data_IF_307226545728
#
_entry.id   IF_307226545728
#
_cell.length_a   1.000
_cell.length_b   1.000
_cell.length_c   1.000
_cell.angle_alpha   90.00
_cell.angle_beta   90.00
_cell.angle_gamma   90.00
#
_symmetry.space_group_name_H-M   'P 1'
#
loop_
_entity.id
_entity.type
_entity.pdbx_description
1 polymer ?
#
# COMPACT_ATOMS: atom_id res chain seq x y z
N UNK A 1 -13.94 -7.26 24.06
CA UNK A 1 -13.25 -6.76 23.35
C UNK A 1 -11.86 -6.99 24.28
N UNK A 2 -11.09 -7.71 24.21
CA UNK A 2 -9.81 -7.62 24.98
C UNK A 2 -8.84 -6.92 24.63
N UNK A 3 -7.99 -5.98 25.19
CA UNK A 3 -6.69 -5.32 24.60
C UNK A 3 -5.21 -5.48 25.50
N UNK A 4 -5.63 -6.76 26.31
CA UNK A 4 -4.76 -6.92 26.50
C UNK A 4 -3.58 -7.79 25.76
N UNK A 5 -2.28 -7.66 25.86
CA UNK A 5 -1.30 -8.14 24.95
C UNK A 5 -0.95 -9.73 25.95
N UNK A 6 -0.82 -10.79 25.27
CA UNK A 6 -0.27 -11.91 26.34
C UNK A 6 0.86 -11.68 26.38
N UNK A 7 1.79 -13.30 27.55
CA UNK A 7 2.82 -12.84 28.02
C UNK A 7 4.08 -12.88 26.31
N UNK A 8 3.55 -13.43 25.58
CA UNK A 8 4.15 -13.84 24.41
C UNK A 8 4.13 -12.24 23.49
N UNK A 9 3.03 -12.03 23.31
CA UNK A 9 3.25 -10.74 22.62
C UNK A 9 3.58 -9.41 23.26
N UNK A 10 3.66 -9.39 25.12
CA UNK A 10 4.73 -8.74 25.07
C UNK A 10 6.02 -8.82 24.68
N UNK A 11 6.73 -10.04 24.92
CA UNK A 11 8.04 -10.59 24.71
C UNK A 11 8.22 -9.92 23.09
N UNK A 12 7.48 -10.35 22.43
CA UNK A 12 7.94 -10.67 21.06
C UNK A 12 7.65 -8.55 20.61
N UNK A 13 7.19 -7.80 21.24
CA UNK A 13 7.10 -6.47 21.12
C UNK A 13 8.25 -5.77 22.11
N UNK A 14 9.27 -6.43 23.13
CA UNK A 14 10.82 -6.24 23.01
C UNK A 14 11.31 -6.75 21.96
N UNK A 15 11.52 -8.16 21.50
CA UNK A 15 11.88 -8.33 20.80
C UNK A 15 12.66 -7.48 19.53
N UNK A 16 10.92 -7.07 18.95
CA UNK A 16 11.01 -6.15 17.55
C UNK A 16 11.92 -4.92 18.06
N UNK A 17 11.82 -4.08 19.08
CA UNK A 17 12.10 -3.02 19.65
C UNK A 17 13.95 -3.22 19.75
N UNK A 18 14.08 -4.39 20.10
CA UNK A 18 15.64 -4.53 19.99
C UNK A 18 16.31 -4.78 19.02
N UNK A 19 15.75 -5.63 18.01
CA UNK A 19 15.99 -5.48 16.99
C UNK A 19 16.04 -4.26 15.90
N UNK A 20 14.96 -3.32 15.95
CA UNK A 20 14.78 -2.33 15.01
C UNK A 20 15.93 -1.25 15.55
N UNK A 21 15.88 -1.19 17.26
CA UNK A 21 17.13 -0.36 17.82
C UNK A 21 18.74 -0.93 17.34
N UNK A 22 19.03 -1.88 16.71
CA UNK A 22 20.22 -2.50 16.43
C UNK A 22 20.27 -2.46 14.87
N UNK A 23 19.48 -2.55 13.82
CA UNK A 23 19.31 -2.33 12.57
C UNK A 23 19.11 -1.53 11.78
N UNK A 24 17.78 -0.43 12.55
CA UNK A 24 17.07 0.47 11.26
C UNK A 24 18.13 1.26 11.13
N UNK A 25 18.45 1.90 9.92
CA UNK A 25 18.97 2.99 9.35
C UNK A 25 19.18 4.21 10.46
N UNK A 26 20.04 4.99 10.89
CA UNK A 26 20.09 6.01 11.78
C UNK A 26 19.81 7.15 11.23
N UNK A 27 20.19 7.47 9.05
CA UNK A 27 19.63 8.62 9.14
C UNK A 27 18.59 7.96 8.15
N UNK A 28 17.84 9.12 8.06
CA UNK A 28 16.17 8.77 6.77
C UNK A 28 16.81 8.44 5.50
N UNK A 29 16.50 7.46 4.80
CA UNK A 29 17.15 7.18 3.36
C UNK A 29 16.74 8.22 2.42
N UNK A 30 16.86 8.18 1.31
CA UNK A 30 15.86 8.88 -0.04
C UNK A 30 14.93 8.91 -0.16
N UNK A 31 14.32 9.25 -0.91
CA UNK A 31 13.06 8.69 -1.83
C UNK A 31 13.23 8.23 -2.06
N UNK A 32 12.13 6.57 -2.01
CA UNK A 32 12.25 5.64 -2.27
C UNK A 32 11.32 5.65 -4.09
N UNK A 33 10.93 6.80 -4.17
CA UNK A 33 10.68 7.25 -5.67
C UNK A 33 11.54 7.36 -6.71
N UNK A 34 12.83 7.43 -6.44
CA UNK A 34 13.97 7.95 -6.79
C UNK A 34 14.92 6.09 -6.99
N UNK A 35 15.96 5.97 -7.94
CA UNK A 35 16.82 4.84 -8.20
C UNK A 35 17.31 4.53 -6.63
N UNK A 36 17.99 5.14 -6.77
CA UNK A 36 19.15 5.26 -5.64
C UNK A 36 18.02 4.70 -3.79
N UNK A 37 17.28 5.92 -3.87
CA UNK A 37 16.38 5.32 -2.89
C UNK A 37 15.88 4.26 -2.81
N UNK A 38 15.23 3.87 -4.22
CA UNK A 38 14.64 2.25 -4.34
C UNK A 38 15.65 1.39 -3.64
N UNK A 39 16.43 1.53 -3.85
CA UNK A 39 17.70 0.86 -3.94
C UNK A 39 18.20 0.49 -2.61
N UNK A 40 18.13 1.28 -1.85
CA UNK A 40 18.64 1.13 -0.62
C UNK A 40 17.47 0.48 0.26
N UNK A 41 16.13 1.23 -0.04
CA UNK A 41 14.86 0.56 0.53
C UNK A 41 15.00 -1.00 0.39
N UNK A 42 14.94 -1.03 -0.80
CA UNK A 42 15.43 -2.49 -1.12
C UNK A 42 16.28 -3.80 -0.02
N UNK A 43 17.53 -2.94 -0.18
CA UNK A 43 18.27 -3.57 0.78
C UNK A 43 18.03 -3.81 2.40
N UNK A 44 17.12 -2.52 2.62
CA UNK A 44 16.44 -2.22 4.04
C UNK A 44 15.26 -3.91 3.95
N UNK A 45 14.67 -4.08 2.75
CA UNK A 45 13.65 -5.31 2.69
C UNK A 45 14.41 -6.70 3.17
N UNK A 46 15.51 -6.81 2.35
CA UNK A 46 16.10 -7.65 2.34
C UNK A 46 16.70 -8.20 3.64
N UNK A 47 17.41 -7.01 4.44
CA UNK A 47 17.72 -7.21 6.01
C UNK A 47 16.78 -7.30 6.88
N UNK A 48 15.58 -6.85 6.75
CA UNK A 48 14.35 -7.46 7.16
C UNK A 48 14.15 -9.24 6.90
N UNK A 49 14.01 -9.43 5.80
CA UNK A 49 13.87 -11.13 5.51
C UNK A 49 14.72 -11.66 6.09
N UNK A 50 15.99 -11.42 6.09
CA UNK A 50 17.13 -12.44 7.17
C UNK A 50 16.58 -12.78 8.28
N UNK A 51 15.95 -11.88 9.28
CA UNK A 51 15.54 -12.31 10.69
C UNK A 51 14.07 -12.50 10.41
N UNK A 52 13.15 -12.64 9.08
CA UNK A 52 12.09 -12.73 8.71
C UNK A 52 10.83 -11.96 9.44
N UNK A 53 11.45 -10.57 9.88
CA UNK A 53 10.46 -9.52 10.45
C UNK A 53 9.79 -8.96 9.20
N UNK A 54 10.02 -8.96 7.49
CA UNK A 54 9.44 -8.01 6.79
C UNK A 54 7.81 -8.86 6.47
N UNK A 55 7.78 -10.11 7.09
CA UNK A 55 6.36 -10.62 6.76
C UNK A 55 6.39 -11.64 8.08
N UNK A 56 5.52 -10.67 9.08
CA UNK A 56 5.42 -11.62 10.56
C UNK A 56 4.43 -12.69 10.40
N UNK A 57 2.92 -12.41 9.89
CA UNK A 57 2.13 -12.68 9.98
C UNK A 57 1.93 -14.17 8.47
N UNK A 58 2.85 -13.80 7.67
CA UNK A 58 3.10 -15.01 6.49
C UNK A 58 3.24 -16.42 7.45
N UNK A 59 2.98 -17.37 6.49
CA UNK A 59 3.06 -18.80 6.82
C UNK A 59 4.53 -18.73 6.72
N UNK A 60 5.53 -20.01 7.59
CA UNK A 60 6.36 -20.15 7.67
C UNK A 60 7.35 -20.41 6.41
N UNK A 61 6.52 -21.14 5.89
CA UNK A 61 7.29 -21.69 4.30
C UNK A 61 7.38 -20.88 3.37
N UNK A 62 7.27 -19.82 3.31
CA UNK A 62 7.02 -18.49 2.31
C UNK A 62 7.84 -17.44 2.74
N UNK A 63 8.55 -17.90 4.07
CA UNK A 63 9.71 -16.56 4.86
C UNK A 63 8.71 -15.59 5.83
N UNK A 64 7.73 -15.82 6.45
CA UNK A 64 6.51 -15.53 7.36
C UNK A 64 7.70 -16.29 8.64
N UNK A 65 6.93 -15.31 10.02
CA UNK A 65 7.06 -16.24 10.93
C UNK A 65 5.61 -17.00 11.63
N UNK A 66 5.02 -17.09 10.64
CA UNK A 66 3.01 -17.29 10.95
C UNK A 66 2.46 -16.87 12.28
N UNK A 67 2.90 -15.95 12.40
CA UNK A 67 2.13 -15.10 14.16
C UNK A 67 0.95 -14.44 13.63
N UNK A 68 0.55 -13.67 14.42
CA UNK A 68 -1.23 -13.66 14.36
C UNK A 68 -1.40 -11.86 13.97
N UNK A 69 -2.54 -11.60 13.52
CA UNK A 69 -2.81 -10.12 12.80
C UNK A 69 -2.13 -9.19 14.38
N UNK A 70 -2.43 -9.64 15.50
CA UNK A 70 -1.91 -8.89 16.34
C UNK A 70 -0.63 -8.77 16.75
N UNK A 71 0.27 -9.76 16.56
CA UNK A 71 1.52 -9.46 16.15
C UNK A 71 1.94 -8.46 15.62
N UNK A 72 1.55 -9.18 14.30
CA UNK A 72 1.41 -7.77 12.87
C UNK A 72 1.49 -6.01 13.50
N UNK A 73 0.65 -6.04 14.36
CA UNK A 73 0.17 -4.42 14.97
C UNK A 73 1.14 -4.56 15.52
N UNK A 74 1.81 -4.89 16.48
CA UNK A 74 2.75 -4.89 17.38
C UNK A 74 3.85 -4.20 16.77
N UNK A 75 4.36 -5.61 15.25
CA UNK A 75 6.12 -5.12 14.89
C UNK A 75 5.67 -3.82 14.37
N UNK A 76 4.45 -3.51 13.79
CA UNK A 76 4.03 -1.97 12.83
C UNK A 76 3.95 -1.32 13.57
N UNK A 77 3.62 -0.98 15.15
CA UNK A 77 3.46 0.08 16.40
C UNK A 77 5.53 0.48 16.57
N UNK A 78 6.05 -0.85 16.75
CA UNK A 78 7.72 -0.67 16.90
C UNK A 78 8.07 -0.48 15.50
N UNK A 79 7.85 -0.60 14.31
CA UNK A 79 8.76 -0.31 13.29
C UNK A 79 8.32 1.35 12.64
N UNK A 80 7.39 1.95 12.87
CA UNK A 80 6.75 3.59 12.93
C UNK A 80 7.70 4.44 13.91
N UNK A 81 7.61 3.85 15.19
CA UNK A 81 8.19 4.08 16.41
C UNK A 81 10.15 4.46 16.59
N UNK A 82 10.36 3.58 15.92
CA UNK A 82 11.62 3.37 15.34
C UNK A 82 11.79 4.28 14.07
N UNK A 83 10.91 4.48 13.67
CA UNK A 83 11.14 5.76 12.31
C UNK A 83 12.07 4.82 10.99
N UNK A 84 11.84 3.59 11.19
CA UNK A 84 12.08 2.47 10.16
C UNK A 84 12.07 2.79 8.61
N UNK A 85 12.56 2.58 7.71
CA UNK A 85 12.51 2.68 6.65
C UNK A 85 10.87 2.28 6.04
N UNK A 86 10.27 3.52 4.93
CA UNK A 86 9.53 2.79 4.09
C UNK A 86 9.68 2.05 2.90
N UNK A 87 8.55 1.00 3.28
CA UNK A 87 8.45 -0.76 2.19
C UNK A 87 8.19 -0.43 1.23
N UNK A 88 9.60 -1.11 0.00
CA UNK A 88 9.22 -0.55 -1.50
C UNK A 88 8.28 -1.87 -1.82
N UNK A 89 8.24 -3.07 -0.92
CA UNK A 89 7.87 -4.30 -1.41
C UNK A 89 6.03 -3.96 -0.92
N UNK A 90 5.46 -3.09 -0.86
CA UNK A 90 3.89 -3.22 -0.18
C UNK A 90 3.09 -3.58 -1.41
N UNK A 91 3.31 -3.77 -2.61
CA UNK A 91 1.95 -3.95 -3.28
C UNK A 91 2.29 -5.41 -3.46
N UNK A 92 3.78 -5.91 -3.39
CA UNK A 92 3.88 -7.45 -3.36
C UNK A 92 3.10 -7.56 -2.14
N UNK A 93 3.49 -7.66 -1.18
CA UNK A 93 3.52 -8.33 0.18
C UNK A 93 2.35 -8.50 0.75
N UNK A 94 1.60 -7.07 0.47
CA UNK A 94 0.34 -6.88 1.63
C UNK A 94 -0.82 -6.64 0.21
N UNK A 95 -0.80 -6.66 -1.22
CA UNK A 95 -1.84 -6.98 -1.86
C UNK A 95 -2.06 -8.56 -2.81
N UNK A 96 -0.21 -9.03 -3.60
CA UNK A 96 -0.33 -9.71 -4.12
C UNK A 96 -0.10 -10.71 -3.64
N UNK A 97 0.52 -10.78 -2.78
CA UNK A 97 1.11 -12.22 -2.35
C UNK A 97 -0.33 -13.00 -1.30
N UNK A 98 -1.19 -12.31 -0.21
CA UNK A 98 -2.43 -12.61 -0.17
C UNK A 98 -3.34 -12.90 -1.12
N UNK A 99 -3.63 -12.87 -2.53
CA UNK A 99 -3.92 -13.08 -3.21
C UNK A 99 -3.41 -14.57 -4.01
N UNK A 100 -2.11 -14.34 -4.77
CA UNK A 100 -1.44 -15.89 -4.56
C UNK A 100 -1.49 -16.65 -4.01
N UNK A 101 -1.65 -16.44 -2.51
CA UNK A 101 -1.88 -17.75 -1.56
C UNK A 101 -3.73 -18.46 -1.46
N UNK A 102 -4.12 -17.15 -2.19
CA UNK A 102 -5.84 -17.62 -2.08
C UNK A 102 -6.04 -18.51 -3.27
N UNK A 103 -5.52 -17.77 -4.63
CA UNK A 103 -6.11 -18.04 -5.80
C UNK A 103 -4.71 -19.02 -6.49
N UNK A 104 -3.58 -18.70 -6.23
CA UNK A 104 -2.49 -19.12 -6.90
C UNK A 104 -2.13 -20.46 -7.09
N UNK A 105 -1.89 -21.54 -8.03
CA UNK A 105 -1.11 -22.94 -8.02
C UNK A 105 -0.09 -23.12 -6.71
N UNK A 106 0.24 -24.14 -6.24
CA UNK A 106 1.42 -24.37 -5.42
C UNK A 106 2.32 -24.31 -6.16
N UNK A 107 2.79 -24.48 -7.69
CA UNK A 107 4.05 -23.75 -7.98
C UNK A 107 3.76 -22.43 -8.24
N UNK A 108 2.72 -21.69 -8.15
CA UNK A 108 3.14 -20.01 -8.40
C UNK A 108 3.49 -19.96 -7.07
N UNK A 109 3.12 -20.37 -5.44
CA UNK A 109 3.02 -19.87 -4.48
C UNK A 109 4.39 -20.35 -3.99
N UNK A 110 5.01 -21.28 -4.69
CA UNK A 110 6.81 -21.88 -4.27
C UNK A 110 7.74 -20.93 -5.35
N UNK A 111 7.06 -20.29 -6.33
CA UNK A 111 7.62 -19.61 -7.21
C UNK A 111 7.90 -18.14 -6.62
N UNK A 112 6.65 -17.57 -6.43
CA UNK A 112 6.76 -15.83 -6.21
C UNK A 112 6.92 -15.57 -4.55
N UNK A 113 6.68 -16.52 -3.77
CA UNK A 113 6.20 -15.71 -3.10
C UNK A 113 7.59 -15.98 -2.36
N UNK A 114 8.46 -16.65 -1.94
CA UNK A 114 9.48 -16.69 -1.64
C UNK A 114 10.19 -14.97 -2.05
N UNK A 115 10.96 -15.07 -3.26
CA UNK A 115 11.51 -14.21 -3.60
C UNK A 115 10.66 -12.82 -3.39
N UNK A 116 9.70 -12.54 -3.35
CA UNK A 116 8.68 -11.34 -2.52
C UNK A 116 9.07 -11.55 -1.34
N UNK A 117 9.14 -12.38 -0.59
CA UNK A 117 9.23 -12.22 0.77
C UNK A 117 11.05 -11.84 1.16
N UNK A 118 11.72 -12.28 0.74
CA UNK A 118 13.22 -12.05 0.43
C UNK A 118 13.65 -9.97 0.25
N UNK A 119 12.53 -9.73 -0.90
CA UNK A 119 13.08 -8.46 -1.49
C UNK A 119 13.45 -8.31 -2.53
N UNK A 120 13.88 -9.91 -2.90
CA UNK A 120 14.35 -10.20 -4.46
C UNK A 120 13.67 -9.76 -5.68
N UNK A 121 12.33 -10.26 -5.59
CA UNK A 121 11.10 -9.03 -6.36
C UNK A 121 10.23 -8.62 -5.77
N UNK A 122 10.12 -7.26 -6.57
CA UNK A 122 9.43 -6.43 -5.94
C UNK A 122 8.35 -5.95 -7.33
N UNK A 123 7.12 -5.57 -6.82
CA UNK A 123 5.79 -5.62 -8.06
C UNK A 123 5.26 -4.20 -7.84
N UNK A 124 4.54 -3.91 -8.73
CA UNK A 124 3.84 -3.12 -9.07
C UNK A 124 2.71 -3.38 -9.36
N UNK A 125 1.70 -2.63 -9.07
CA UNK A 125 0.26 -3.07 -10.15
C UNK A 125 0.18 -2.26 -11.16
N UNK A 126 -0.64 -3.29 -11.86
CA UNK A 126 -0.94 -2.19 -13.32
C UNK A 126 -2.34 -2.48 -14.00
N UNK A 127 -3.02 -1.88 -13.25
CA UNK A 127 -4.40 -1.71 -13.44
C UNK A 127 -5.51 -1.20 -14.14
N UNK A 128 -4.81 0.23 -13.52
CA UNK A 128 -5.86 1.35 -14.22
C UNK A 128 -5.24 1.58 -15.99
N UNK A 129 -5.74 2.29 -16.40
CA UNK A 129 -5.90 2.79 -17.88
C UNK A 129 -5.88 4.30 -18.25
N UNK A 130 -5.48 5.04 -18.83
CA UNK A 130 -6.04 6.25 -19.33
C UNK A 130 -7.41 6.71 -19.01
N UNK A 131 -8.44 5.70 -19.33
CA UNK A 131 -9.35 6.41 -19.65
C UNK A 131 -10.33 5.24 -18.52
N UNK A 132 -9.88 4.67 -17.75
CA UNK A 132 -10.16 3.52 -16.91
C UNK A 132 -9.74 3.36 -15.47
N UNK A 133 -9.88 4.56 -14.50
CA UNK A 133 -8.92 4.52 -12.79
C UNK A 133 -10.53 4.25 -12.31
N UNK A 134 -11.20 5.07 -11.90
CA UNK A 134 -12.53 4.61 -11.46
C UNK A 134 -13.52 3.90 -11.85
N UNK A 135 -13.78 3.88 -13.00
CA UNK A 135 -14.14 2.65 -14.15
C UNK A 135 -13.71 1.21 -14.52
N UNK A 136 -12.48 1.03 -13.47
CA UNK A 136 -12.03 -0.31 -13.74
C UNK A 136 -12.33 -1.32 -14.59
N UNK A 137 -13.69 -1.17 -14.67
CA UNK A 137 -14.76 -2.41 -15.22
C UNK A 137 -14.46 -2.03 -17.09
N UNK A 138 -13.99 -0.88 -17.31
CA UNK A 138 -13.91 -0.72 -18.74
C UNK A 138 -12.51 -0.83 -19.38
N UNK A 139 -11.39 -1.41 -18.94
CA UNK A 139 -9.83 -1.49 -19.15
C UNK A 139 -10.52 -2.22 -20.71
N UNK A 140 -9.41 -1.69 -21.60
CA UNK A 140 -9.15 -2.48 -22.76
C UNK A 140 -7.67 -2.80 -23.39
N UNK A 141 -6.79 -2.88 -22.44
CA UNK A 141 -5.66 -3.86 -22.52
C UNK A 141 -6.26 -5.02 -22.57
N UNK A 142 -5.37 -6.04 -24.21
CA UNK A 142 -6.31 -7.77 -23.79
C UNK A 142 -4.72 -8.22 -24.10
N UNK A 143 -5.34 -9.29 -23.72
CA UNK A 143 -4.26 -10.49 -23.58
C UNK A 143 -4.82 -11.79 -24.60
N UNK A 144 -4.49 -12.04 -25.77
CA UNK A 144 -4.93 -12.95 -26.82
C UNK A 144 -3.97 -14.04 -26.31
N UNK A 145 -4.57 -15.29 -26.23
CA UNK A 145 -3.70 -16.90 -26.32
C UNK A 145 -3.13 -17.16 -27.22
N UNK A 146 -2.16 -17.40 -27.53
CA UNK A 146 -1.40 -17.72 -28.16
C UNK A 146 -0.49 -19.21 -27.82
N UNK A 147 -0.66 -20.35 -28.22
CA UNK A 147 -0.34 -21.71 -27.84
C UNK A 147 -0.36 -21.56 -25.86
N UNK A 148 0.89 -21.68 -25.62
CA UNK A 148 1.56 -21.52 -24.55
C UNK A 148 1.83 -19.93 -23.66
N UNK A 149 1.54 -19.22 -24.35
CA UNK A 149 1.67 -17.69 -23.80
C UNK A 149 0.23 -16.77 -23.77
N UNK A 150 0.03 -15.52 -23.40
CA UNK A 150 -0.31 -14.71 -24.08
C UNK A 150 0.25 -13.57 -24.50
N UNK A 151 -0.61 -13.34 -25.32
CA UNK A 151 0.40 -11.95 -26.28
C UNK A 151 -0.42 -10.52 -25.51
N UNK A 152 -0.02 -9.64 -24.71
CA UNK A 152 0.02 -8.82 -24.08
C UNK A 152 -0.10 -7.23 -25.06
N UNK A 153 -1.45 -6.72 -25.09
CA UNK A 153 -1.35 -5.55 -26.29
C UNK A 153 -2.03 -4.10 -25.42
N UNK A 154 -1.81 -3.16 -25.44
CA UNK A 154 -2.37 -2.38 -24.60
C UNK A 154 -1.29 -1.13 -23.84
N UNK A 155 -2.06 -0.25 -22.69
CA UNK A 155 -1.44 0.77 -21.67
C UNK A 155 -2.22 0.85 -20.60
N UNK A 156 -1.01 0.53 -19.82
CA UNK A 156 -1.82 0.89 -18.30
C UNK A 156 -1.02 2.30 -18.02
N UNK A 157 -1.61 2.93 -16.88
CA UNK A 157 -1.08 4.27 -16.22
C UNK A 157 -0.74 4.21 -14.57
N UNK A 158 -0.10 4.70 -14.40
CA UNK A 158 -0.42 4.91 -12.63
C UNK A 158 -0.06 3.97 -11.44
N UNK A 159 1.17 3.06 -12.27
CA UNK A 159 1.45 1.84 -11.93
C UNK A 159 2.69 2.35 -10.54
N UNK A 160 2.66 2.41 -9.74
CA UNK A 160 3.48 2.68 -8.03
C UNK A 160 4.36 2.09 -8.51
N UNK A 161 5.98 2.85 -8.67
CA UNK A 161 7.87 2.33 -8.50
C UNK A 161 7.38 0.81 -9.51
N UNK A 162 6.65 1.10 -10.93
CA UNK A 162 7.16 0.14 -12.13
C UNK A 162 8.23 0.55 -12.51
N UNK A 163 8.92 1.72 -12.86
CA UNK A 163 9.81 2.01 -13.08
C UNK A 163 11.00 1.39 -12.65
N UNK A 164 11.38 1.10 -10.81
CA UNK A 164 12.10 0.29 -10.14
C UNK A 164 11.50 -0.99 -10.53
N UNK A 165 10.66 -1.29 -10.54
CA UNK A 165 10.27 -2.87 -10.12
C UNK A 165 10.51 -4.00 -10.94
N UNK A 166 10.77 -5.34 -10.44
CA UNK A 166 10.76 -6.34 -11.47
C UNK A 166 9.61 -6.98 -11.61
N UNK A 167 8.28 -6.98 -11.21
CA UNK A 167 7.39 -7.58 -11.15
C UNK A 167 6.13 -6.95 -11.84
N UNK A 168 5.22 -6.76 -12.69
CA UNK A 168 3.82 -6.17 -12.25
C UNK A 168 2.34 -7.32 -12.16
N UNK A 169 1.57 -6.80 -11.41
CA UNK A 169 -0.06 -8.00 -11.71
C UNK A 169 -0.47 -7.39 -12.43
N UNK A 170 -1.09 -7.39 -13.56
CA UNK A 170 -2.03 -6.78 -14.75
C UNK A 170 -3.04 -7.15 -14.69
N UNK A 171 -4.06 -6.42 -14.62
CA UNK A 171 -5.36 -6.70 -14.68
C UNK A 171 -5.79 -6.45 -16.52
N UNK A 172 -6.07 -7.45 -17.17
CA UNK A 172 -6.10 -7.75 -19.08
C UNK A 172 -7.52 -8.51 -18.85
N UNK A 173 -8.30 -8.19 -20.05
CA UNK A 173 -9.33 -8.55 -21.14
C UNK A 173 -8.04 -9.56 -21.99
N UNK A 174 -9.05 -11.38 -21.50
CA UNK A 174 -8.52 -11.80 -22.08
C UNK A 174 -9.54 -12.86 -22.76
N UNK A 175 -10.97 -12.64 -22.75
CA UNK A 175 -12.31 -12.71 -23.66
C UNK A 175 -12.73 -11.26 -24.57
N UNK A 176 -12.58 -12.32 -26.02
CA UNK A 176 -12.73 -10.89 -26.87
C UNK A 176 -14.54 -11.07 -26.89
N UNK A 177 -14.95 -9.73 -27.94
CA UNK A 177 -16.02 -9.37 -27.33
C UNK A 177 -16.57 -8.95 -25.88
N UNK A 178 -16.06 -9.32 -24.91
CA UNK A 178 -16.88 -9.77 -23.84
C UNK A 178 -17.05 -7.93 -23.02
N UNK A 179 -17.66 -7.57 -21.78
CA UNK A 179 -18.19 -6.23 -21.52
C UNK A 179 -17.76 -6.25 -19.89
N UNK A 180 -17.30 -5.10 -20.05
CA UNK A 180 -17.35 -4.57 -18.11
C UNK A 180 -16.63 -5.45 -17.75
N UNK A 181 -16.89 -6.25 -16.29
CA UNK A 181 -16.10 -6.99 -15.77
C UNK A 181 -15.90 -8.46 -16.12
N UNK A 182 -16.71 -8.91 -17.16
CA UNK A 182 -16.48 -9.95 -17.87
C UNK A 182 -15.33 -10.16 -18.49
N UNK A 183 -15.13 -11.61 -18.38
CA UNK A 183 -13.62 -11.68 -19.57
C UNK A 183 -12.64 -11.26 -19.50
N UNK A 184 -12.36 -10.54 -17.98
CA UNK A 184 -10.86 -10.14 -17.69
C UNK A 184 -10.36 -10.90 -16.78
N UNK A 185 -8.87 -11.55 -16.53
CA UNK A 185 -8.20 -11.85 -16.26
C UNK A 185 -6.77 -11.26 -15.55
N UNK A 186 -6.03 -12.18 -14.31
CA UNK A 186 -5.14 -11.38 -13.86
C UNK A 186 -4.04 -11.99 -14.38
N UNK A 187 -2.77 -11.20 -14.70
CA UNK A 187 -1.23 -11.65 -15.76
C UNK A 187 -0.34 -11.70 -14.76
N UNK A 188 0.58 -12.13 -14.35
CA UNK A 188 1.93 -12.07 -13.79
C UNK A 188 2.81 -11.39 -14.85
N UNK A 189 3.35 -10.43 -14.93
CA UNK A 189 4.59 -9.93 -16.17
C UNK A 189 5.64 -9.29 -15.03
N UNK A 190 6.48 -10.04 -16.15
CA UNK A 190 7.91 -9.23 -15.82
C UNK A 190 7.71 -8.02 -16.24
N UNK A 191 8.72 -7.38 -15.52
CA UNK A 191 8.53 -5.48 -16.32
C UNK A 191 9.78 -5.76 -17.41
N UNK A 192 10.40 -6.59 -17.42
CA UNK A 192 11.95 -6.89 -18.76
C UNK A 192 11.56 -7.03 -19.67
N UNK A 193 10.32 -7.99 -19.67
CA UNK A 193 9.89 -8.36 -21.21
C UNK A 193 10.13 -7.62 -22.60
N UNK A 194 10.48 -7.98 -23.76
CA UNK A 194 10.64 -7.62 -24.61
C UNK A 194 9.07 -7.02 -25.25
N UNK A 195 8.93 -6.09 -25.86
CA UNK A 195 7.99 -5.03 -25.88
C UNK A 195 7.17 -4.41 -24.83
N UNK A 196 7.20 -4.67 -23.84
CA UNK A 196 7.31 -3.51 -22.53
C UNK A 196 8.10 -2.37 -22.59
N UNK A 197 7.57 -1.27 -22.25
CA UNK A 197 8.17 0.27 -22.49
C UNK A 197 7.33 0.23 -20.96
N UNK A 198 8.47 1.26 -20.29
CA UNK A 198 7.96 1.84 -19.18
C UNK A 198 8.76 3.33 -19.23
N UNK A 199 7.34 4.31 -18.85
CA UNK A 199 7.42 5.47 -18.95
C UNK A 199 7.34 6.53 -17.78
N UNK A 200 8.22 6.99 -16.92
CA UNK A 200 8.10 7.81 -15.76
C UNK A 200 6.95 8.92 -15.61
N UNK A 201 6.29 8.94 -14.58
CA UNK A 201 5.26 10.08 -14.14
C UNK A 201 6.02 10.60 -12.80
N UNK A 202 6.27 11.93 -13.61
CA UNK A 202 6.87 12.98 -12.31
C UNK A 202 5.67 13.19 -11.60
N UNK A 203 6.03 13.70 -10.59
CA UNK A 203 4.90 13.35 -8.75
C UNK A 203 5.01 15.11 -8.76
N UNK A 204 4.23 15.60 -7.81
CA UNK A 204 4.28 17.10 -7.34
C UNK A 204 5.67 17.59 -6.91
N UNK A 205 6.16 16.31 -5.69
CA UNK A 205 7.74 16.47 -5.24
C UNK A 205 8.54 16.43 -6.34
N UNK A 206 8.30 16.16 -7.47
CA UNK A 206 9.15 15.65 -8.85
C UNK A 206 9.76 14.35 -9.08
N UNK A 207 9.36 13.65 -8.45
CA UNK A 207 10.05 11.92 -8.27
C UNK A 207 9.02 11.32 -9.27
N UNK A 208 10.04 10.30 -9.82
CA UNK A 208 8.84 9.54 -10.87
C UNK A 208 8.22 8.36 -10.10
N UNK A 209 7.89 8.45 -9.01
CA UNK A 209 7.34 7.15 -7.74
C UNK A 209 6.17 6.77 -8.95
N UNK A 210 5.53 6.88 -10.77
CA UNK A 210 4.68 6.19 -11.16
C UNK A 210 4.85 5.89 -12.18
N UNK A 211 4.59 5.23 -13.16
CA UNK A 211 4.70 4.91 -14.37
C UNK A 211 3.42 4.37 -15.29
N UNK A 212 3.77 4.62 -16.60
CA UNK A 212 2.84 4.37 -17.64
C UNK A 212 3.52 2.71 -18.03
N UNK A 213 2.78 1.96 -18.19
CA UNK A 213 3.61 0.87 -18.73
C UNK A 213 2.67 0.62 -20.36
N UNK A 214 3.38 0.76 -21.64
CA UNK A 214 3.43 0.25 -23.33
C UNK A 214 3.13 -1.32 -23.17
N UNK A 215 2.42 -1.66 -23.41
CA UNK A 215 2.63 -3.43 -23.98
C UNK A 215 2.19 -3.60 -25.31
N UNK A 216 3.47 -3.59 -26.31
CA UNK A 216 3.44 -3.79 -27.53
C UNK A 216 3.83 -5.43 -28.05
N UNK A 217 2.85 -6.52 -28.01
CA UNK A 217 3.00 -7.83 -28.53
C UNK A 217 3.83 -8.52 -27.60
N UNK A 218 3.32 -8.29 -26.30
CA UNK A 218 4.33 -8.73 -24.92
C UNK A 218 4.12 -9.63 -24.80
N UNK A 219 4.87 -11.13 -24.94
CA UNK A 219 4.94 -12.34 -24.52
C UNK A 219 5.25 -13.23 -23.04
N UNK A 220 3.50 -13.28 -22.72
CA UNK A 220 3.72 -13.67 -21.06
C UNK A 220 2.82 -15.47 -21.11
N UNK A 221 4.09 -16.29 -20.29
CA UNK A 221 3.58 -18.13 -20.41
C UNK A 221 2.11 -17.89 -19.39
N UNK A 222 1.40 -19.14 -20.26
CA UNK A 222 -0.04 -19.15 -19.71
C UNK A 222 0.61 -19.62 -18.36
N UNK A 223 0.99 -20.02 -17.91
CA UNK A 223 1.53 -20.28 -16.05
C UNK A 223 1.69 -19.22 -15.21
N UNK A 224 1.40 -17.66 -15.86
CA UNK A 224 1.87 -16.79 -15.08
C UNK A 224 0.09 -16.11 -14.53
N UNK A 225 -0.84 -16.58 -15.27
CA UNK A 225 -2.62 -16.66 -14.88
C UNK A 225 -2.59 -16.83 -13.74
N UNK A 226 -3.09 -15.72 -12.87
CA UNK A 226 -3.24 -15.70 -11.64
C UNK A 226 -4.62 -16.24 -11.39
N UNK A 227 -5.73 -17.40 -10.65
CA UNK A 227 -6.67 -17.35 -10.73
C UNK A 227 -7.28 -17.77 -11.80
N UNK A 228 -8.69 -18.18 -12.16
CA UNK A 228 -9.47 -18.48 -13.21
C UNK A 228 -9.10 -17.68 -14.49
N UNK A 229 -8.93 -18.18 -15.78
CA UNK A 229 -9.41 -17.32 -16.92
C UNK A 229 -10.64 -16.87 -17.02
N UNK A 230 -10.94 -15.22 -17.27
CA UNK A 230 -11.82 -14.93 -17.18
C UNK A 230 -12.66 -14.85 -16.30
N UNK A 231 -12.09 -15.02 -15.49
CA UNK A 231 -12.58 -14.87 -13.97
C UNK A 231 -12.15 -13.71 -12.89
N UNK A 232 -10.91 -13.16 -13.90
CA UNK A 232 -10.00 -12.14 -12.93
C UNK A 232 -10.85 -10.81 -12.34
N UNK A 233 -11.74 -10.65 -12.26
CA UNK A 233 -12.55 -9.57 -11.88
C UNK A 233 -12.67 -10.03 -10.16
N UNK A 234 -13.04 -11.13 -10.12
CA UNK A 234 -13.08 -11.58 -8.53
C UNK A 234 -11.76 -11.57 -7.83
N UNK A 235 -10.63 -11.70 -8.93
CA UNK A 235 -9.27 -11.80 -8.51
C UNK A 235 -8.84 -10.54 -7.62
N UNK A 236 -9.16 -9.60 -8.72
CA UNK A 236 -8.76 -8.32 -8.53
C UNK A 236 -9.71 -7.46 -7.54
N UNK A 237 -11.04 -7.87 -7.14
CA UNK A 237 -11.71 -7.46 -5.65
C UNK A 237 -11.20 -8.56 -4.64
N UNK A 238 -11.04 -9.52 -4.28
CA UNK A 238 -9.96 -9.62 -3.73
C UNK A 238 -8.65 -8.98 -2.68
N UNK A 239 -8.09 -8.80 -4.21
CA UNK A 239 -6.83 -7.87 -3.55
C UNK A 239 -7.07 -6.37 -3.60
N UNK A 240 -8.13 -5.74 -4.01
CA UNK A 240 -8.61 -4.68 -3.90
C UNK A 240 -9.11 -4.58 -2.16
N UNK A 241 -9.65 -5.81 -1.95
CA UNK A 241 -9.90 -6.04 -0.30
C UNK A 241 -8.98 -6.33 0.58
N UNK A 242 -7.84 -6.38 -0.06
CA UNK A 242 -6.53 -6.74 1.31
C UNK A 242 -5.56 -5.02 1.22
N UNK A 243 -5.98 -3.93 -0.15
CA UNK A 243 -5.91 -2.68 -0.22
C UNK A 243 -6.27 -2.10 0.49
N UNK A 244 -7.87 -2.05 0.79
CA UNK A 244 -8.93 -1.14 1.59
C UNK A 244 -8.33 -1.60 3.01
N UNK A 245 -8.00 -2.99 3.17
CA UNK A 245 -7.96 -4.00 4.08
C UNK A 245 -6.68 -3.15 5.31
N UNK A 246 -6.40 -4.08 6.44
CA UNK A 246 -5.69 -3.84 7.77
C UNK A 246 -4.08 -3.40 7.56
N UNK A 247 -3.69 -4.29 6.22
CA UNK A 247 -2.03 -4.34 5.86
C UNK A 247 -1.56 -3.10 5.58
N UNK A 248 -1.97 -2.94 4.48
CA UNK A 248 -1.44 -1.52 3.61
C UNK A 248 -1.57 0.04 4.43
N UNK A 249 -2.39 0.12 4.84
CA UNK A 249 -2.70 1.23 6.20
C UNK A 249 -2.89 1.19 7.26
N UNK A 250 -1.75 0.60 8.00
CA UNK A 250 -1.29 0.58 9.44
C UNK A 250 -1.55 1.93 10.46
N UNK A 251 -2.28 1.90 11.35
CA UNK A 251 -2.50 2.99 12.26
C UNK A 251 -1.38 3.42 13.41
N UNK A 252 -0.24 2.53 13.00
CA UNK A 252 0.57 2.82 13.93
C UNK A 252 1.74 4.10 12.69
N UNK A 253 2.04 4.08 11.40
CA UNK A 253 1.94 5.24 10.68
C UNK A 253 1.58 6.37 11.14
N UNK A 254 0.16 6.95 11.25
CA UNK A 254 -0.34 7.61 11.80
C UNK A 254 -0.19 8.17 12.60
N UNK A 255 -0.19 7.12 14.09
CA UNK A 255 0.39 7.55 15.34
C UNK A 255 1.26 7.94 15.15
N UNK A 256 2.84 7.47 14.77
CA UNK A 256 4.00 8.37 14.71
C UNK A 256 4.00 9.30 14.06
N UNK A 257 2.91 9.54 13.02
CA UNK A 257 3.31 11.18 12.40
C UNK A 257 2.05 12.20 13.55
N UNK A 258 1.34 11.83 14.07
CA UNK A 258 -0.03 12.69 15.03
C UNK A 258 1.07 13.12 16.10
N UNK A 259 1.96 11.55 16.54
CA UNK A 259 3.09 12.28 17.92
C UNK A 259 4.39 13.17 17.26
N UNK A 260 4.69 13.13 16.05
CA UNK A 260 5.85 14.32 15.73
C UNK A 260 5.09 15.44 14.95
N UNK A 261 3.46 15.50 14.76
CA UNK A 261 2.75 16.75 14.94
C UNK A 261 2.54 17.60 16.08
N UNK A 262 2.35 16.46 17.11
CA UNK A 262 2.47 17.37 18.54
C UNK A 262 3.66 18.12 19.14
N UNK A 263 4.97 16.96 18.71
CA UNK A 263 6.03 17.60 19.21
C UNK A 263 6.92 19.02 17.97
N UNK A 264 5.73 19.24 17.12
CA UNK A 264 6.07 19.99 16.30
C UNK A 264 5.18 21.67 16.81
N UNK A 265 3.82 21.02 16.99
CA UNK A 265 3.28 21.78 17.94
C UNK A 265 3.91 22.73 19.26
N UNK A 266 4.26 21.76 20.04
CA UNK A 266 4.76 22.34 21.46
C UNK A 266 6.02 23.00 20.80
N UNK A 267 6.88 23.01 19.93
CA UNK A 267 8.03 23.68 19.63
C UNK A 267 7.80 25.27 19.03
N UNK A 268 6.02 25.16 18.49
CA UNK A 268 6.18 26.35 17.59
C UNK A 268 4.44 27.10 18.50
N UNK A 269 3.86 26.76 19.58
CA UNK A 269 3.32 27.07 20.07
C UNK A 269 2.45 28.74 20.40
N UNK A 270 3.90 29.21 20.77
CA UNK A 270 3.57 30.67 21.38
C UNK A 270 3.88 31.56 20.53
N UNK A 271 3.71 31.25 19.33
CA UNK A 271 3.44 32.26 18.19
C UNK A 271 2.60 31.63 17.02
N UNK A 272 1.40 30.66 17.31
CA UNK A 272 -0.08 29.97 16.60
C UNK A 272 -0.65 30.97 17.44
N UNK A 273 -2.25 30.89 16.61
CA UNK A 273 -3.18 31.05 17.45
C UNK A 273 -3.93 30.08 18.27
N UNK A 274 -5.00 30.26 18.93
CA UNK A 274 -5.54 29.05 19.75
C UNK A 274 -6.38 27.93 18.78
N UNK A 275 -7.01 28.80 17.49
CA UNK A 275 -7.27 27.13 17.00
C UNK A 275 -7.14 26.01 16.87
N UNK A 276 -5.40 26.15 16.26
CA UNK A 276 -4.64 25.32 15.42
C UNK A 276 -4.07 24.48 16.81
N UNK A 277 -4.02 24.91 17.92
CA UNK A 277 -4.39 23.54 19.31
C UNK A 277 -5.19 22.55 18.89
N UNK A 278 -6.07 23.03 19.00
CA UNK A 278 -7.86 22.27 18.64
C UNK A 278 -7.81 21.40 17.38
N UNK A 279 -6.93 21.69 16.53
CA UNK A 279 -6.56 20.91 15.32
C UNK A 279 -5.54 20.10 15.34
N UNK A 280 -4.74 20.08 16.08
CA UNK A 280 -3.91 19.26 16.61
C UNK A 280 -4.47 18.28 17.75
N UNK A 281 -5.37 18.65 18.28
CA UNK A 281 -6.01 17.61 19.44
C UNK A 281 -7.31 16.75 18.48
N UNK A 282 -7.56 17.32 17.74
CA UNK A 282 -8.34 16.89 16.39
C UNK A 282 -8.08 15.57 15.90
N UNK A 283 -6.04 16.18 15.38
CA UNK A 283 -5.72 15.20 14.77
C UNK A 283 -5.69 14.04 14.96
N UNK A 284 -4.48 14.18 16.50
CA UNK A 284 -4.32 12.91 17.41
C UNK A 284 -5.45 12.13 17.76
N UNK A 285 -6.75 12.42 17.63
CA UNK A 285 -7.81 11.86 17.97
C UNK A 285 -8.64 11.43 17.19
N UNK A 286 -8.27 11.60 16.12
CA UNK A 286 -8.86 10.84 15.00
C UNK A 286 -7.53 9.72 14.50
N UNK A 287 -6.67 9.81 14.84
CA UNK A 287 -5.68 8.76 14.79
C UNK A 287 -5.49 7.63 16.08
N UNK A 288 -5.76 7.96 17.06
CA UNK A 288 -6.65 6.87 18.03
C UNK A 288 -7.83 6.18 17.47
N UNK A 289 -8.78 7.04 16.95
CA UNK A 289 -10.11 6.44 16.44
C UNK A 289 -9.55 5.06 15.46
N UNK A 290 -8.95 5.59 14.49
CA UNK A 290 -8.75 4.91 13.82
C UNK A 290 -7.74 3.80 13.54
N UNK A 291 -6.35 3.75 15.41
CA UNK A 291 -6.08 3.24 15.85
C UNK A 291 -7.48 2.10 16.51
N UNK A 292 -8.22 2.63 17.02
CA UNK A 292 -9.24 1.36 18.02
C UNK A 292 -9.74 1.19 17.29
N UNK A 293 -10.53 1.35 16.05
CA UNK A 293 -11.10 0.59 14.98
C UNK A 293 -10.31 -0.06 14.26
N UNK A 294 -9.39 0.10 13.89
CA UNK A 294 -8.03 -1.07 13.56
C UNK A 294 -7.97 -2.44 14.39
N UNK A 295 -8.14 -2.09 15.39
CA UNK A 295 -7.79 -3.39 16.68
C UNK A 295 -9.26 -4.23 16.70
N UNK A 296 -10.44 -3.60 17.09
CA UNK A 296 -11.71 -3.89 16.85
C UNK A 296 -11.72 -4.51 14.99
N UNK A 297 -11.23 -4.32 14.22
CA UNK A 297 -11.52 -5.32 13.23
C UNK A 297 -10.42 -6.37 13.23
N UNK A 298 -9.28 -6.13 13.30
CA UNK A 298 -8.15 -7.46 13.51
C UNK A 298 -8.73 -8.47 14.59
N UNK A 299 -9.67 -8.06 15.98
CA UNK A 299 -10.34 -9.33 16.84
C UNK A 299 -11.38 -9.65 16.13
N UNK A 300 -11.75 -9.27 14.92
CA UNK A 300 -13.07 -9.83 14.30
C UNK A 300 -13.14 -10.71 13.55
N UNK A 301 -11.72 -10.43 12.79
CA UNK A 301 -10.83 -11.21 12.07
C UNK A 301 -10.22 -12.04 12.26
N UNK A 302 -9.63 -12.22 13.89
CA UNK A 302 -8.94 -13.08 14.06
C UNK A 302 -10.20 -14.41 14.66
N UNK A 303 -11.42 -14.11 14.59
CA UNK A 303 -12.89 -14.90 15.01
C UNK A 303 -13.67 -15.39 13.71
N UNK A 304 -12.60 -15.47 13.16
CA UNK A 304 -13.62 -15.89 11.98
C UNK A 304 -14.59 -14.61 11.00
N UNK A 305 -14.49 -13.40 11.17
CA UNK A 305 -15.03 -12.71 10.57
C UNK A 305 -14.68 -12.02 9.23
N UNK A 306 -15.59 -12.05 7.92
CA UNK A 306 -14.99 -11.80 6.58
C UNK A 306 -14.50 -10.35 6.93
N UNK A 307 -13.97 -9.26 6.14
CA UNK A 307 -13.67 -7.76 6.21
C UNK A 307 -14.96 -7.79 4.63
N UNK A 308 -15.83 -6.75 4.77
CA UNK A 308 -16.48 -7.05 4.12
C UNK A 308 -16.31 -4.95 3.67
N UNK A 309 -17.90 -4.53 3.09
CA UNK A 309 -17.33 -3.24 2.48
C UNK A 309 -17.46 -2.05 3.41
N UNK A 310 -17.41 -2.78 4.83
CA UNK A 310 -16.86 -1.71 6.42
C UNK A 310 -15.48 -0.80 5.51
N UNK A 311 -14.64 -1.75 4.97
CA UNK A 311 -13.15 -1.57 4.39
C UNK A 311 -13.65 -0.20 3.68
N UNK A 312 -14.95 0.26 2.95
CA UNK A 312 -14.95 1.67 2.66
C UNK A 312 -14.92 2.74 3.41
N UNK A 313 -15.53 2.69 4.35
CA UNK A 313 -15.55 3.64 5.57
C UNK A 313 -14.17 3.71 6.43
N UNK A 314 -13.26 2.83 5.84
CA UNK A 314 -12.02 2.93 6.47
C UNK A 314 -11.06 3.64 5.77
N UNK A 315 -11.79 3.46 4.71
CA UNK A 315 -10.63 4.30 3.64
C UNK A 315 -10.96 6.04 3.63
N UNK A 316 -12.57 6.03 3.70
CA UNK A 316 -12.53 7.14 3.71
C UNK A 316 -12.36 8.03 5.08
N UNK A 317 -11.97 7.40 6.24
CA UNK A 317 -11.71 8.24 7.92
C UNK A 317 -10.52 7.98 7.12
N UNK A 318 -9.51 7.44 7.25
CA UNK A 318 -8.08 7.69 7.23
C UNK A 318 -7.44 8.55 6.13
N UNK A 319 -8.35 8.52 5.01
CA UNK A 319 -7.69 9.49 3.96
C UNK A 319 -8.27 10.90 3.84
N UNK A 320 -8.91 11.23 4.73
CA UNK A 320 -8.92 12.54 5.02
C UNK A 320 -8.87 12.77 6.01
N UNK A 321 -8.25 11.78 7.42
CA UNK A 321 -7.32 12.08 8.50
C UNK A 321 -6.20 12.16 8.35
N UNK A 322 -5.61 11.44 7.24
CA UNK A 322 -4.01 11.82 6.84
C UNK A 322 -3.87 13.52 6.13
N UNK A 323 -4.93 13.46 5.34
CA UNK A 323 -5.01 15.09 4.74
C UNK A 323 -5.08 15.92 5.93
N UNK A 324 -5.94 16.08 6.78
CA UNK A 324 -5.95 16.59 7.91
C UNK A 324 -4.74 17.01 9.00
N UNK A 325 -4.18 15.74 9.11
CA UNK A 325 -3.44 15.83 9.70
C UNK A 325 -2.20 16.54 9.43
N UNK A 326 -1.70 16.36 8.07
CA UNK A 326 -0.39 16.85 7.42
C UNK A 326 -0.66 18.80 7.50
N UNK A 327 -1.98 19.24 6.58
CA UNK A 327 -2.86 20.22 6.24
C UNK A 327 -2.37 21.13 7.86
N UNK A 328 -2.70 20.19 8.70
CA UNK A 328 -1.92 21.00 10.12
C UNK A 328 -0.89 21.36 10.39
N UNK A 329 0.12 20.41 10.18
CA UNK A 329 1.81 20.49 10.11
C UNK A 329 2.01 21.54 9.41
N UNK A 330 1.76 21.94 7.82
CA UNK A 330 1.84 23.12 7.11
C UNK A 330 1.60 24.59 7.69
N UNK A 331 0.01 24.39 8.43
CA UNK A 331 -0.53 25.48 9.00
C UNK A 331 0.55 26.13 10.71
N UNK A 332 1.07 25.28 10.83
CA UNK A 332 2.04 25.35 12.16
C UNK A 332 3.44 25.74 11.94
N UNK A 333 3.97 24.97 10.44
CA UNK A 333 5.13 25.75 9.43
C UNK A 333 5.02 27.12 9.20
N UNK A 334 4.02 27.39 8.46
CA UNK A 334 3.66 28.55 8.10
C UNK A 334 4.58 28.88 6.54
N UNK A 335 5.59 29.85 6.23
CA UNK A 335 6.45 29.96 5.12
C UNK A 335 7.65 29.10 5.29
N UNK A 336 7.95 28.26 6.36
CA UNK A 336 8.73 27.47 6.32
C UNK A 336 8.18 26.16 6.03
N UNK A 337 6.84 25.53 5.54
CA UNK A 337 6.36 24.85 5.04
C UNK A 337 6.48 24.82 3.99
N UNK A 338 6.95 25.38 2.68
CA UNK A 338 7.21 25.66 1.65
C UNK A 338 9.02 25.21 1.16
N UNK A 339 10.08 24.39 2.54
CA UNK A 339 10.86 24.23 1.80
C UNK A 339 11.34 22.78 2.07
N UNK A 340 12.16 22.17 0.90
CA UNK A 340 12.30 21.00 1.03
C UNK A 340 13.14 20.45 1.33
N UNK A 341 14.39 21.49 1.73
CA UNK A 341 15.56 21.63 2.05
C UNK A 341 16.16 22.47 2.54
N UNK A 342 17.54 22.45 3.69
CA UNK A 342 17.98 23.25 3.76
C UNK A 342 18.05 23.48 5.12
N UNK A 343 19.02 24.62 6.05
CA UNK A 343 18.62 24.74 7.22
C UNK A 343 17.64 25.39 8.06
N UNK A 344 17.08 25.96 7.08
CA UNK A 344 15.54 25.99 7.49
C UNK A 344 14.26 25.54 7.18
N UNK A 345 14.75 24.31 6.73
CA UNK A 345 13.39 23.12 6.52
C UNK A 345 13.17 22.42 7.39
N UNK A 346 12.35 22.60 8.29
CA UNK A 346 11.73 21.75 9.28
C UNK A 346 11.43 20.02 9.13
N UNK A 347 12.13 19.29 9.72
CA UNK A 347 12.57 18.06 9.68
C UNK A 347 12.70 17.36 8.53
N UNK A 348 13.90 18.16 7.81
CA UNK A 348 14.04 18.18 5.64
C UNK A 348 12.96 17.77 5.01
N UNK A 349 12.04 18.79 5.13
CA UNK A 349 11.01 18.94 3.79
C UNK A 349 9.68 17.71 4.73
N UNK A 350 9.89 16.54 5.34
CA UNK A 350 9.26 15.55 5.55
C UNK A 350 7.69 15.86 5.70
N UNK A 351 7.63 16.85 6.57
CA UNK A 351 5.78 17.52 6.55
C UNK A 351 5.48 17.73 5.04
N UNK A 352 6.08 18.40 4.16
CA UNK A 352 5.59 18.78 2.84
C UNK A 352 6.00 17.67 1.84
N UNK A 353 6.58 16.70 1.99
CA UNK A 353 6.02 15.37 1.52
C UNK A 353 5.09 14.72 1.78
N UNK A 354 4.67 14.59 3.09
CA UNK A 354 3.72 13.97 3.76
C UNK A 354 2.09 14.35 3.39
N UNK A 355 2.40 16.02 3.17
CA UNK A 355 0.82 16.87 2.27
C UNK A 355 1.10 16.69 1.42
N UNK A 356 1.82 16.79 0.37
CA UNK A 356 1.55 16.18 -0.90
C UNK A 356 1.26 15.18 -1.77
N UNK A 357 1.42 14.09 -0.57
CA UNK A 357 1.32 12.43 -0.47
C UNK A 357 0.13 12.40 -0.22
N UNK A 358 -0.69 13.38 0.70
CA UNK A 358 -2.21 12.97 1.61
C UNK A 358 -2.93 13.41 0.63
N UNK A 359 -2.50 14.15 -0.12
CA UNK A 359 -3.72 15.06 -1.73
C UNK A 359 -4.29 13.73 -2.23
N UNK A 360 -3.41 12.74 -2.78
CA UNK A 360 -3.85 11.58 -3.67
C UNK A 360 -4.62 10.54 -2.91
N UNK A 361 -4.81 10.45 -1.42
CA UNK A 361 -5.22 9.83 -0.33
C UNK A 361 -6.54 9.16 -0.54
N UNK A 362 -7.50 10.91 -1.24
CA UNK A 362 -8.81 10.40 -1.31
C UNK A 362 -9.58 9.89 -2.84
N UNK A 363 -7.92 9.98 -3.65
CA UNK A 363 -8.34 9.09 -4.74
C UNK A 363 -8.07 7.49 -5.16
N UNK A 364 -6.64 7.71 -4.88
CA UNK A 364 -6.33 5.98 -5.39
C UNK A 364 -7.05 5.22 -4.17
N UNK A 365 -6.69 3.77 -4.56
CA UNK A 365 -7.89 2.54 -3.90
C UNK A 365 -8.95 3.23 -3.68
N UNK A 366 -9.66 3.32 -4.83
CA UNK A 366 -10.96 3.71 -5.36
C UNK A 366 -11.00 4.98 -4.65
N UNK A 367 -11.96 6.18 -5.56
CA UNK A 367 -11.90 7.55 -4.61
C UNK A 367 -12.81 7.53 -3.75
N UNK A 368 -12.72 8.70 -2.83
CA UNK A 368 -13.57 8.48 -1.88
C UNK A 368 -15.24 8.58 -2.20
N UNK A 369 -15.87 9.28 -3.23
CA UNK A 369 -16.69 9.28 -3.86
C UNK A 369 -17.24 7.57 -4.81
N UNK A 370 -16.61 7.27 -5.20
CA UNK A 370 -16.58 5.43 -4.91
C UNK A 370 -16.89 4.55 -4.18
N UNK A 371 -15.96 4.83 -3.14
CA UNK A 371 -16.67 4.06 -1.54
C UNK A 371 -17.53 4.69 -0.99
N UNK A 372 -18.14 5.89 -0.92
CA UNK A 372 -19.05 6.69 -0.80
C UNK A 372 -20.09 6.09 -0.94
N UNK A 373 -20.24 5.50 -2.68
CA UNK A 373 -21.29 4.78 -2.97
C UNK A 373 -21.59 3.27 -2.68
N UNK A 374 -20.44 2.70 -2.53
CA UNK A 374 -20.31 0.65 -2.11
C UNK A 374 -20.48 1.47 -0.93
N UNK A 375 -20.77 2.25 -0.22
CA UNK A 375 -21.63 2.21 1.85
C UNK A 375 -22.86 2.15 1.41
N UNK A 376 -23.42 3.54 0.61
CA UNK A 376 -24.22 3.72 0.35
C UNK A 376 -25.35 2.67 -0.22
N UNK A 377 -24.71 1.84 -1.17
CA UNK A 377 -25.18 1.00 -2.21
C UNK A 377 -25.77 -0.51 -1.16
N UNK A 378 -24.74 -0.65 -0.71
CA UNK A 378 -23.96 -1.93 -0.46
C UNK A 378 -24.44 -2.38 1.06
N UNK A 379 -23.83 -1.24 1.96
CA UNK A 379 -23.77 -0.98 3.55
C UNK A 379 -25.41 -0.42 4.04
N UNK A 380 -25.79 0.50 3.44
CA UNK A 380 -27.51 1.28 3.75
C UNK A 380 -28.30 0.64 2.55
N UNK A 381 -28.23 0.04 1.56
CA UNK A 381 -29.40 -0.47 1.28
C UNK A 381 -30.05 0.47 0.01
N UNK A 382 -29.43 1.57 -0.07
CA UNK A 382 -29.75 2.88 -1.03
C UNK A 382 -30.07 2.45 -2.56
N UNK A 383 -31.13 2.75 -3.29
CA UNK A 383 -31.07 1.97 -4.51
C UNK A 383 -29.95 2.81 -5.59
N UNK A 384 -29.64 2.08 -6.65
CA UNK A 384 -28.49 2.44 -7.52
C UNK A 384 -29.54 3.19 -8.56
N UNK A 385 -29.18 4.26 -9.35
CA UNK A 385 -29.11 5.22 -10.28
C UNK A 385 -29.14 4.77 -11.96
#
# INVERSE_FOLDING_TARGET
MNIEYTSEQKQFRVDVREWLKTHAPKKRLPSLDTQEGFDLHREWERTLAKDKWGNVNWPVEYGGRGLDLISWLIFEEEYYRADAPLRVSQNGIFLLAPTIMEYGTQAQKARFLPPMASGDDIWAQAWSEPDAGSDMAAIRTKAVRDGDHYVVTGQKTWSSRAVFADWCFALVRTEEGSERHKGLSKILIPLDSEGLTRRPIAQLDGDPGFAELFFDEVRVPVENLLGPEHGGWGVAMATAGFERGLLLRSPARFQAAAARLVKLYKEHKDRLSSGVGEQVIQAWMNTERFCAATYQLVSRVQAGASISSESSANKLFWSEMDRHLHRTAMTIMGAQAELEDGLDAIDNGRWLDGYMFSLAGPIYAGTNEIQRNILAERVLGLPRK
#
